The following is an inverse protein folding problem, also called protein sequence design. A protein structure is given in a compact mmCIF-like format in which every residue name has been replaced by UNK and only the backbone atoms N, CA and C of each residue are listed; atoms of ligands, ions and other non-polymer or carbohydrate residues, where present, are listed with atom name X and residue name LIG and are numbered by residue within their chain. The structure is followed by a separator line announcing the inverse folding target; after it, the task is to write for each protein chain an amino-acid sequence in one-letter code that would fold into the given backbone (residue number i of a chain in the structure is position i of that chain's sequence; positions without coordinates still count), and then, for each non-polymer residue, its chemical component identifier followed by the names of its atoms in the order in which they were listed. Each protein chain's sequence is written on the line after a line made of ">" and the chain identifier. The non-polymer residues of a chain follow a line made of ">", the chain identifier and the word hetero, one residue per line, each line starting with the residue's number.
data_IF_074816469494
#
_entry.id   IF_074816469494
#
_cell.length_a   1.000
_cell.length_b   1.000
_cell.length_c   1.000
_cell.angle_alpha   90.00
_cell.angle_beta   90.00
_cell.angle_gamma   90.00
#
_symmetry.space_group_name_H-M   'P 1'
#
loop_
_entity.id
_entity.type
_entity.pdbx_description
1 polymer ?
#
# COMPACT_ATOMS: atom_id res chain seq x y z
N UNK A 1 9.84 4.29 -10.51
CA UNK A 1 10.97 4.23 -9.07
C UNK A 1 10.32 3.06 -8.07
N UNK A 2 10.95 2.37 -7.59
CA UNK A 2 10.33 1.38 -6.83
C UNK A 2 10.27 1.27 -5.65
N UNK A 3 8.98 1.50 -4.86
CA UNK A 3 9.35 2.08 -3.26
C UNK A 3 9.01 0.34 -2.36
N UNK A 4 9.24 0.79 -0.83
CA UNK A 4 8.81 -0.21 -0.09
C UNK A 4 7.49 -0.70 0.06
N UNK A 5 7.00 -1.58 0.23
CA UNK A 5 5.40 -1.59 0.64
C UNK A 5 4.99 -0.66 1.86
N UNK A 6 6.42 -0.96 3.10
CA UNK A 6 5.98 -0.34 4.53
C UNK A 6 5.84 1.94 3.87
N UNK A 7 6.63 2.00 3.04
CA UNK A 7 6.95 3.31 3.00
C UNK A 7 5.68 3.56 2.30
N UNK A 8 4.61 2.94 1.74
CA UNK A 8 2.96 3.46 1.05
C UNK A 8 2.72 4.53 1.94
N UNK A 9 2.28 5.66 1.42
CA UNK A 9 1.42 6.53 2.22
C UNK A 9 0.42 6.90 1.53
N UNK A 10 -0.77 7.30 2.33
CA UNK A 10 -2.16 7.73 1.70
C UNK A 10 -1.71 9.24 0.39
N UNK A 11 -2.17 8.91 -0.36
CA UNK A 11 -1.80 10.68 -1.40
C UNK A 11 -0.77 10.07 -2.40
N UNK A 12 -0.35 8.82 -2.11
CA UNK A 12 1.09 8.00 -3.42
C UNK A 12 -0.21 7.77 -4.33
N UNK A 13 0.36 7.42 -5.40
CA UNK A 13 0.17 7.58 -7.32
C UNK A 13 0.65 6.27 -7.37
N UNK A 14 -0.05 4.86 -7.59
CA UNK A 14 0.68 3.85 -8.11
C UNK A 14 0.10 3.32 -9.16
N UNK A 15 1.19 2.95 -10.11
CA UNK A 15 0.57 2.03 -11.15
C UNK A 15 0.16 0.41 -10.44
N UNK A 16 -0.92 -0.06 -10.75
CA UNK A 16 -1.53 -1.12 -10.49
C UNK A 16 -1.61 -1.61 -11.46
N UNK A 17 -1.93 -2.97 -12.20
CA UNK A 17 -2.38 -3.65 -13.69
C UNK A 17 -3.06 -2.73 -14.74
N UNK A 18 -1.97 -1.92 -15.18
CA UNK A 18 -2.22 -0.81 -16.04
C UNK A 18 -3.07 0.55 -16.30
N UNK A 19 -3.21 0.22 -14.86
CA UNK A 19 -3.80 1.50 -14.16
C UNK A 19 -3.17 2.56 -13.35
N UNK A 20 -3.82 3.99 -13.34
CA UNK A 20 -2.99 4.71 -11.83
C UNK A 20 -4.16 5.07 -10.83
N UNK A 21 -3.81 4.40 -9.40
CA UNK A 21 -4.47 4.27 -8.70
C UNK A 21 -3.80 5.19 -7.14
N UNK A 22 -4.95 6.32 -7.25
CA UNK A 22 -4.14 7.02 -5.63
C UNK A 22 -4.61 6.04 -4.77
N UNK A 23 -3.56 6.01 -3.41
CA UNK A 23 -3.95 5.84 -2.08
C UNK A 23 -4.76 6.29 -1.25
N UNK A 24 -6.17 5.79 -0.61
CA UNK A 24 -6.85 6.38 0.43
C UNK A 24 -6.57 5.95 1.48
N UNK A 25 -5.91 4.97 2.32
CA UNK A 25 -5.52 4.56 3.17
C UNK A 25 -4.56 3.63 3.26
N UNK A 26 -3.63 3.03 4.52
CA UNK A 26 -2.58 2.03 4.57
C UNK A 26 -2.77 1.84 6.04
N UNK A 27 -2.25 0.50 6.14
CA UNK A 27 -2.58 -0.54 7.59
C UNK A 27 -1.48 -0.94 7.67
N UNK A 28 -0.82 -1.55 8.66
CA UNK A 28 0.21 -1.96 8.75
C UNK A 28 -0.40 -3.19 9.91
N UNK A 29 -0.62 -4.71 9.62
CA UNK A 29 -0.48 -5.62 10.23
C UNK A 29 -0.10 -6.54 10.05
N UNK A 30 0.50 -6.86 12.22
CA UNK A 30 1.25 -8.09 12.03
C UNK A 30 0.73 -8.88 13.11
N UNK A 31 0.02 -9.68 12.64
CA UNK A 31 -0.50 -11.08 13.44
C UNK A 31 0.04 -12.00 14.53
N UNK A 32 0.27 -11.50 15.86
CA UNK A 32 1.54 -12.01 16.70
C UNK A 32 2.83 -12.12 16.27
N UNK A 33 3.45 -13.22 16.31
CA UNK A 33 4.61 -13.55 15.64
C UNK A 33 4.90 -13.96 14.68
N UNK A 34 3.84 -13.76 13.82
CA UNK A 34 4.11 -13.79 12.25
C UNK A 34 4.79 -12.68 11.68
N UNK A 35 4.40 -13.21 9.90
CA UNK A 35 4.79 -12.03 9.18
C UNK A 35 3.53 -10.52 9.22
N UNK A 36 4.82 -9.57 8.91
CA UNK A 36 4.08 -8.24 8.90
C UNK A 36 3.47 -7.87 7.21
N UNK A 37 2.24 -7.20 7.46
CA UNK A 37 1.75 -7.27 6.07
C UNK A 37 0.88 -5.60 6.12
N UNK A 38 0.95 -5.30 4.84
CA UNK A 38 0.74 -3.71 4.49
C UNK A 38 -0.51 -3.76 3.57
N UNK A 39 -1.42 -3.31 4.24
CA UNK A 39 -3.19 -3.16 3.79
C UNK A 39 -2.82 -1.89 2.66
N UNK A 40 -3.65 -1.59 1.44
CA UNK A 40 -3.70 -0.76 0.90
C UNK A 40 -4.61 -0.47 0.08
N UNK A 41 -5.62 0.86 0.84
CA UNK A 41 -6.69 0.33 -0.09
C UNK A 41 -6.28 1.77 -1.14
N UNK A 42 -7.03 1.58 -1.99
CA UNK A 42 -7.01 2.39 -3.04
C UNK A 42 -8.09 2.48 -4.10
N UNK A 43 -7.62 4.28 -4.46
CA UNK A 43 -9.16 4.67 -5.48
C UNK A 43 -8.09 4.59 -7.10
N UNK A 44 -8.92 4.63 -8.04
CA UNK A 44 -8.90 4.79 -9.78
C UNK A 44 -9.63 5.86 -9.51
#
# INVERSE_FOLDING_TARGET
>A
MKISGVDIRPGNIIEYEKGIWKVAKTQHTQPGKGGAYMQVEMKN
#
